data_IF_747574887799
#
_entry.id   IF_747574887799
#
_cell.length_a   1.000
_cell.length_b   1.000
_cell.length_c   1.000
_cell.angle_alpha   90.00
_cell.angle_beta   90.00
_cell.angle_gamma   90.00
#
_symmetry.space_group_name_H-M   'P 1'
#
loop_
_entity.id
_entity.type
_entity.pdbx_description
1 polymer ?
#
# COMPACT_ATOMS: atom_id res chain seq x y z
N UNK A 1 -1.66 -18.67 -21.90
CA UNK A 1 -1.27 -16.97 -20.61
C UNK A 1 -0.73 -16.48 -21.44
N UNK A 2 0.69 -16.43 -20.67
CA UNK A 2 1.78 -15.68 -20.52
C UNK A 2 2.34 -15.31 -21.35
N UNK A 3 2.79 -16.75 -22.09
CA UNK A 3 3.12 -16.46 -23.65
C UNK A 3 2.89 -15.70 -24.88
N UNK A 4 1.23 -15.32 -24.38
CA UNK A 4 0.19 -14.98 -25.38
C UNK A 4 0.69 -13.79 -25.22
N UNK A 5 0.50 -13.19 -24.17
CA UNK A 5 1.18 -11.52 -23.91
C UNK A 5 2.21 -11.33 -23.96
N UNK A 6 3.31 -12.03 -23.83
CA UNK A 6 4.80 -11.47 -24.16
C UNK A 6 4.86 -11.62 -25.84
N UNK A 7 4.25 -12.22 -26.57
CA UNK A 7 4.17 -12.47 -28.09
C UNK A 7 3.75 -11.20 -28.66
N UNK A 8 2.55 -10.79 -27.78
CA UNK A 8 1.85 -9.46 -27.73
C UNK A 8 2.29 -8.07 -27.88
N UNK A 9 3.25 -8.22 -26.76
CA UNK A 9 4.26 -7.18 -26.07
C UNK A 9 5.72 -7.04 -27.47
N UNK A 10 6.18 -7.51 -27.93
CA UNK A 10 7.13 -7.56 -28.62
C UNK A 10 6.36 -7.42 -29.97
N UNK A 11 5.28 -7.51 -30.32
CA UNK A 11 5.01 -7.01 -31.69
C UNK A 11 4.21 -5.70 -31.65
N UNK A 12 3.98 -5.37 -30.30
CA UNK A 12 3.54 -4.06 -29.93
C UNK A 12 3.76 -2.64 -31.31
N UNK A 13 4.75 -2.63 -32.16
CA UNK A 13 4.66 -2.22 -33.27
C UNK A 13 3.93 -2.31 -34.64
N UNK A 14 3.61 -3.41 -34.57
CA UNK A 14 3.06 -3.68 -35.73
C UNK A 14 0.89 -3.59 -35.36
N UNK A 15 0.67 -2.79 -34.03
CA UNK A 15 -0.90 -2.70 -33.77
C UNK A 15 -0.92 -0.98 -33.66
N UNK A 16 -0.67 -0.64 -34.54
CA UNK A 16 -0.49 0.97 -34.30
C UNK A 16 -1.84 1.59 -35.12
N UNK A 17 -2.99 1.79 -33.98
CA UNK A 17 -4.03 1.97 -34.52
C UNK A 17 -5.66 1.52 -33.98
N UNK A 18 -5.39 0.16 -33.48
CA UNK A 18 -6.33 -0.16 -33.11
C UNK A 18 -6.35 -0.40 -31.84
N UNK A 19 -7.67 -0.67 -31.57
CA UNK A 19 -8.04 -0.87 -29.83
C UNK A 19 -7.27 -2.06 -29.06
N UNK A 20 -6.22 -1.50 -28.84
CA UNK A 20 -5.05 -2.58 -28.13
C UNK A 20 -6.47 -3.80 -26.92
N UNK A 21 -7.06 -2.89 -26.50
CA UNK A 21 -8.05 -4.22 -25.39
C UNK A 21 -8.87 -4.88 -26.43
N UNK A 22 -9.56 -4.72 -27.66
CA UNK A 22 -10.18 -5.14 -28.01
C UNK A 22 -9.43 -6.51 -29.27
N UNK A 23 -8.27 -5.69 -29.56
CA UNK A 23 -7.33 -6.90 -29.92
C UNK A 23 -6.94 -7.82 -29.28
N UNK A 24 -6.38 -7.20 -27.80
CA UNK A 24 -6.12 -8.62 -26.44
C UNK A 24 -7.01 -9.30 -26.38
N UNK A 25 -8.76 -9.17 -26.22
CA UNK A 25 -9.39 -9.43 -26.18
C UNK A 25 -9.72 -10.61 -27.37
N UNK A 26 -9.49 -10.29 -28.25
CA UNK A 26 -10.01 -11.48 -29.57
C UNK A 26 -8.38 -12.51 -29.88
N UNK A 27 -7.41 -12.09 -28.58
CA UNK A 27 -6.47 -13.20 -28.73
C UNK A 27 -6.85 -14.48 -28.42
N UNK A 28 -8.08 -14.18 -27.48
CA UNK A 28 -7.97 -15.36 -26.29
C UNK A 28 -9.13 -16.52 -27.20
N UNK A 29 -9.38 -17.69 -26.93
CA UNK A 29 -10.08 -18.73 -26.87
C UNK A 29 -11.38 -18.75 -25.89
N UNK A 30 -12.56 -18.89 -26.06
CA UNK A 30 -13.73 -19.08 -25.53
C UNK A 30 -13.43 -19.69 -23.94
N UNK A 31 -12.83 -20.66 -23.72
CA UNK A 31 -12.35 -21.52 -22.48
C UNK A 31 -11.48 -20.48 -22.33
N UNK A 32 -10.35 -20.20 -22.51
CA UNK A 32 -9.56 -19.35 -21.44
C UNK A 32 -10.13 -18.19 -21.13
N UNK A 33 -10.95 -17.14 -22.17
CA UNK A 33 -11.57 -16.17 -21.61
C UNK A 33 -12.50 -16.91 -20.62
N UNK A 34 -13.32 -17.81 -20.08
CA UNK A 34 -14.07 -17.95 -18.77
C UNK A 34 -12.92 -18.24 -17.97
N UNK A 35 -11.85 -18.64 -18.14
CA UNK A 35 -10.72 -19.30 -17.11
C UNK A 35 -10.12 -17.70 -16.92
N UNK A 36 -9.55 -16.68 -17.71
CA UNK A 36 -9.44 -15.07 -17.17
C UNK A 36 -10.29 -14.81 -16.28
N UNK A 37 -12.12 -15.02 -16.85
CA UNK A 37 -12.85 -14.04 -15.92
C UNK A 37 -12.96 -15.10 -14.37
N UNK A 38 -12.91 -16.12 -14.66
CA UNK A 38 -13.18 -16.71 -13.57
C UNK A 38 -11.91 -16.30 -12.57
N UNK A 39 -10.46 -16.13 -12.29
CA UNK A 39 -9.37 -15.95 -12.17
C UNK A 39 -9.41 -14.37 -11.84
N UNK A 40 -9.65 -13.39 -12.56
CA UNK A 40 -10.62 -11.61 -12.56
C UNK A 40 -11.09 -11.42 -11.23
N UNK A 41 -11.99 -12.50 -10.57
CA UNK A 41 -13.11 -12.52 -9.71
C UNK A 41 -13.12 -12.70 -8.73
N UNK A 42 -11.87 -14.03 -8.35
CA UNK A 42 -11.06 -14.32 -7.74
C UNK A 42 -10.08 -13.30 -6.71
N UNK A 43 -9.33 -12.75 -7.83
CA UNK A 43 -8.78 -11.58 -7.78
C UNK A 43 -9.27 -10.61 -6.57
N UNK A 44 -10.34 -10.13 -7.30
CA UNK A 44 -11.23 -9.03 -7.02
C UNK A 44 -11.96 -9.15 -5.53
N UNK A 45 -12.45 -10.73 -5.20
CA UNK A 45 -12.78 -10.98 -3.65
C UNK A 45 -11.87 -11.32 -3.00
N UNK A 46 -11.09 -11.73 -3.30
CA UNK A 46 -9.54 -11.13 -2.06
C UNK A 46 -9.07 -10.22 -2.13
N UNK A 47 -9.10 -8.67 -2.70
CA UNK A 47 -8.87 -7.79 -2.88
C UNK A 47 -9.50 -6.97 -1.69
N UNK A 48 -11.32 -7.19 -1.84
CA UNK A 48 -12.23 -6.42 -1.33
C UNK A 48 -12.27 -7.27 0.20
N UNK A 49 -11.64 -8.59 0.19
CA UNK A 49 -11.64 -9.10 1.88
C UNK A 49 -10.53 -8.91 2.22
N UNK A 50 -9.53 -8.56 1.65
CA UNK A 50 -8.20 -8.21 2.32
C UNK A 50 -8.60 -6.25 2.88
N UNK A 51 -9.29 -5.61 1.99
CA UNK A 51 -9.62 -4.54 2.70
C UNK A 51 -10.21 -4.17 3.71
N UNK A 52 -11.60 -5.40 3.51
CA UNK A 52 -12.64 -5.47 4.58
C UNK A 52 -11.81 -5.72 5.85
N UNK A 53 -10.50 -6.69 5.73
CA UNK A 53 -9.63 -7.11 7.14
C UNK A 53 -9.22 -6.38 7.80
N UNK A 54 -8.23 -5.34 6.76
CA UNK A 54 -7.62 -4.53 7.36
C UNK A 54 -8.68 -3.19 7.88
N UNK A 55 -9.59 -2.50 7.51
CA UNK A 55 -10.35 -1.80 8.41
C UNK A 55 -10.93 -2.19 9.32
N UNK A 56 -11.39 -3.94 9.64
CA UNK A 56 -11.96 -4.29 10.78
C UNK A 56 -11.17 -4.42 12.11
N UNK A 57 -9.68 -4.76 11.58
CA UNK A 57 -9.09 -4.95 12.86
C UNK A 57 -7.78 -3.95 12.90
N UNK A 58 -8.35 -2.77 12.66
CA UNK A 58 -8.67 -1.87 12.83
C UNK A 58 -9.28 -0.92 13.77
N UNK A 59 -10.62 -0.89 13.16
CA UNK A 59 -11.81 -0.72 14.26
C UNK A 59 -11.81 -1.26 15.41
N UNK A 60 -11.29 -2.37 15.32
CA UNK A 60 -11.30 -3.61 16.47
C UNK A 60 -9.97 -3.46 17.34
N UNK A 61 -9.13 -3.00 17.15
CA UNK A 61 -8.14 -2.55 17.96
C UNK A 61 -8.71 -1.13 18.14
N UNK A 62 -8.83 -0.26 17.44
CA UNK A 62 -9.43 1.26 18.28
C UNK A 62 -10.46 0.87 19.36
N UNK A 63 -11.46 0.30 19.07
CA UNK A 63 -12.50 -0.24 20.85
C UNK A 63 -12.04 -1.47 21.76
N UNK A 64 -11.11 -1.95 21.27
CA UNK A 64 -10.88 -2.47 22.65
C UNK A 64 -9.22 -2.22 22.87
N UNK A 65 -8.60 -1.13 22.80
CA UNK A 65 -7.44 -0.62 23.17
C UNK A 65 -8.73 0.81 24.40
N UNK A 66 -9.79 1.50 23.79
CA UNK A 66 -10.53 2.31 24.91
C UNK A 66 -10.75 1.82 25.80
N UNK A 67 -11.53 0.23 25.58
CA UNK A 67 -11.96 -0.95 26.69
C UNK A 67 -10.64 -0.97 27.60
N UNK A 68 -9.82 -1.40 27.07
CA UNK A 68 -8.65 -1.88 28.00
C UNK A 68 -8.03 -0.61 29.00
N UNK A 69 -8.16 0.72 28.51
CA UNK A 69 -8.37 2.07 29.11
C UNK A 69 -9.33 2.04 29.97
N UNK A 70 -10.75 1.97 30.08
CA UNK A 70 -11.74 1.56 30.53
C UNK A 70 -11.75 1.09 31.65
N UNK A 71 -11.28 -0.48 31.67
CA UNK A 71 -11.38 -1.29 32.51
C UNK A 71 -10.06 -1.37 33.78
N UNK A 72 -9.03 -0.17 33.08
CA UNK A 72 -7.58 -0.12 34.40
C UNK A 72 -7.78 1.06 34.47
N UNK A 73 -8.77 1.76 34.52
CA UNK A 73 -9.29 3.07 34.90
C UNK A 73 -7.78 4.22 34.66
N UNK A 74 -6.92 3.82 33.68
CA UNK A 74 -6.24 4.40 32.93
C UNK A 74 -6.16 5.48 32.10
N UNK A 75 -4.92 5.76 31.44
CA UNK A 75 -4.95 6.94 30.52
C UNK A 75 -5.13 6.37 28.73
N UNK A 76 -6.24 6.77 27.97
CA UNK A 76 -6.01 5.99 26.81
C UNK A 76 -4.79 6.38 25.77
N UNK A 77 -4.33 5.00 25.90
CA UNK A 77 -3.30 4.68 24.58
C UNK A 77 -3.62 4.18 23.18
N UNK A 78 -4.64 4.30 22.81
CA UNK A 78 -5.71 3.78 22.03
C UNK A 78 -4.58 4.14 20.65
N UNK A 79 -4.35 5.35 20.06
CA UNK A 79 -4.19 5.41 18.78
C UNK A 79 -2.72 5.37 18.95
N UNK A 80 -1.82 5.60 19.94
CA UNK A 80 -0.31 4.86 19.95
C UNK A 80 -0.04 3.78 19.19
N UNK A 81 -1.26 2.67 20.22
CA UNK A 81 -0.71 1.87 19.79
C UNK A 81 -1.93 0.64 18.12
N UNK A 82 -2.77 1.63 18.22
CA UNK A 82 -3.34 1.12 16.24
C UNK A 82 -2.39 1.91 15.77
N UNK A 83 -1.43 3.31 15.93
CA UNK A 83 -0.51 3.90 14.89
C UNK A 83 0.47 2.76 14.94
N UNK A 84 0.94 2.00 15.63
CA UNK A 84 2.05 1.21 15.78
C UNK A 84 1.04 -0.71 14.99
N UNK A 85 0.23 -0.86 15.19
CA UNK A 85 -0.04 -2.05 14.91
C UNK A 85 -0.42 -1.80 13.31
N UNK A 86 -0.25 -0.66 12.85
CA UNK A 86 -0.42 -0.35 11.43
C UNK A 86 1.23 0.06 10.95
N UNK A 87 1.68 0.74 11.42
CA UNK A 87 2.64 0.49 10.92
C UNK A 87 3.67 -0.71 11.00
N UNK A 88 4.07 -1.12 12.00
CA UNK A 88 4.17 -2.89 12.07
C UNK A 88 4.20 -3.77 11.05
N UNK A 89 2.35 -4.00 10.58
CA UNK A 89 1.92 -4.45 9.94
C UNK A 89 2.33 -4.11 8.60
N UNK A 90 2.61 -2.76 7.95
CA UNK A 90 2.88 -2.50 6.55
C UNK A 90 4.84 -2.66 6.53
N UNK A 91 5.27 -2.91 7.56
CA UNK A 91 6.54 -3.28 7.80
C UNK A 91 7.05 -4.97 7.12
N UNK A 92 6.23 -5.63 8.33
CA UNK A 92 6.08 -7.14 7.76
C UNK A 92 5.07 -7.60 6.16
N UNK A 93 4.55 -6.91 5.95
CA UNK A 93 4.21 -7.10 4.39
C UNK A 93 5.66 -7.07 3.67
N UNK A 94 6.02 -5.92 3.65
CA UNK A 94 7.33 -5.67 2.87
C UNK A 94 8.38 -7.34 3.26
N UNK A 95 8.50 -7.43 4.60
CA UNK A 95 9.18 -8.90 4.79
C UNK A 95 8.55 -10.26 3.88
N UNK A 96 7.35 -10.26 3.80
CA UNK A 96 6.53 -11.34 2.77
C UNK A 96 7.12 -10.99 1.42
N UNK A 97 7.12 -9.90 0.86
CA UNK A 97 7.18 -9.47 -0.18
C UNK A 97 8.84 -9.71 -0.56
N UNK A 98 9.40 -10.26 0.55
CA UNK A 98 11.08 -10.23 0.17
C UNK A 98 10.78 -12.01 0.55
N UNK A 99 10.26 -12.41 0.73
CA UNK A 99 10.10 -14.17 0.93
C UNK A 99 9.87 -14.83 0.20
N UNK A 100 9.26 -14.31 -0.98
CA UNK A 100 8.08 -14.74 -1.86
C UNK A 100 9.33 -15.19 -2.64
N UNK A 101 10.11 -14.05 -2.86
CA UNK A 101 11.02 -15.13 -4.27
C UNK A 101 11.69 -15.95 -4.42
N UNK A 102 12.87 -16.29 -3.09
CA UNK A 102 13.06 -17.96 -3.26
C UNK A 102 11.83 -18.89 -3.46
N UNK A 103 10.84 -18.58 -2.89
CA UNK A 103 9.98 -19.80 -2.92
C UNK A 103 9.42 -19.88 -3.90
N UNK A 104 8.89 -19.16 -5.18
CA UNK A 104 8.79 -18.99 -6.60
C UNK A 104 9.55 -20.03 -7.55
N UNK A 105 10.73 -19.69 -6.80
CA UNK A 105 11.81 -20.05 -7.73
C UNK A 105 12.01 -22.00 -7.50
N UNK A 106 11.73 -22.36 -6.11
CA UNK A 106 11.72 -23.93 -5.89
C UNK A 106 10.42 -24.30 -6.09
N UNK A 107 8.94 -23.80 -5.99
CA UNK A 107 7.85 -24.38 -6.35
C UNK A 107 7.21 -23.43 -7.36
N UNK A 108 5.86 -23.61 -8.13
CA UNK A 108 4.92 -23.43 -8.75
C UNK A 108 4.41 -22.37 -8.51
N UNK A 109 4.48 -21.00 -8.74
CA UNK A 109 3.12 -19.82 -8.45
C UNK A 109 2.32 -19.91 -7.85
N UNK A 110 1.69 -21.06 -8.57
CA UNK A 110 0.33 -21.50 -7.96
C UNK A 110 -0.19 -21.86 -6.79
N UNK A 111 1.13 -22.87 -6.52
CA UNK A 111 0.68 -23.51 -4.99
C UNK A 111 1.38 -22.08 -3.96
N UNK A 112 1.94 -21.46 -4.12
CA UNK A 112 2.69 -20.53 -3.96
C UNK A 112 1.13 -19.48 -3.13
N UNK A 113 1.02 -19.26 -4.65
CA UNK A 113 -0.63 -18.45 -4.08
C UNK A 113 -1.64 -19.34 -3.35
N UNK A 114 -1.54 -20.92 -3.62
CA UNK A 114 -2.97 -21.13 -2.61
C UNK A 114 -2.57 -21.00 -1.46
N UNK A 115 -1.18 -21.49 -1.44
CA UNK A 115 -0.72 -21.56 0.57
C UNK A 115 -0.75 -20.56 1.14
N UNK A 116 -0.24 -19.56 0.55
CA UNK A 116 -0.37 -17.83 0.97
C UNK A 116 -2.00 -17.82 1.06
N UNK A 117 -2.63 -18.04 0.75
CA UNK A 117 -4.06 -17.87 0.83
C UNK A 117 -4.51 -18.20 1.89
N UNK A 118 -4.69 -19.68 1.73
CA UNK A 118 -4.71 -20.38 3.12
C UNK A 118 -4.07 -19.99 4.42
N UNK A 119 -2.97 -19.41 4.39
CA UNK A 119 -2.56 -19.03 5.55
C UNK A 119 -3.15 -17.76 6.36
N UNK A 120 -3.11 -16.40 5.33
CA UNK A 120 -4.22 -15.33 5.15
C UNK A 120 -5.15 -15.76 6.12
N UNK A 121 -6.09 -16.61 5.13
CA UNK A 121 -7.60 -17.40 5.90
C UNK A 121 -7.86 -17.74 6.97
N UNK A 122 -6.78 -18.65 7.30
CA UNK A 122 -6.34 -18.71 8.68
C UNK A 122 -5.83 -18.21 9.75
N UNK A 123 -5.24 -17.44 9.56
CA UNK A 123 -4.68 -16.01 10.26
C UNK A 123 -6.11 -14.89 10.78
N UNK A 124 -6.71 -14.63 9.87
CA UNK A 124 -7.88 -13.86 9.32
C UNK A 124 -9.33 -14.42 10.36
N UNK A 125 -9.17 -15.99 10.91
CA UNK A 125 -10.14 -16.94 11.33
C UNK A 125 -10.23 -16.43 12.92
N UNK A 126 -8.37 -16.39 12.74
CA UNK A 126 -7.82 -17.22 14.16
C UNK A 126 -8.17 -15.62 15.34
N UNK A 127 -8.51 -14.81 15.06
CA UNK A 127 -9.36 -13.76 15.99
C UNK A 127 -10.50 -13.74 16.43
N UNK A 128 -11.39 -14.07 15.16
CA UNK A 128 -12.81 -14.68 15.58
C UNK A 128 -13.00 -15.72 16.32
N UNK A 129 -11.53 -16.49 16.17
CA UNK A 129 -11.98 -17.85 17.11
C UNK A 129 -11.82 -17.49 18.79
N UNK A 130 -10.22 -16.80 18.42
CA UNK A 130 -9.98 -16.29 20.37
C UNK A 130 -11.00 -15.90 20.61
N UNK A 131 -12.04 -14.55 20.22
CA UNK A 131 -13.27 -13.79 20.61
C UNK A 131 -14.29 -14.48 21.02
N UNK A 132 -14.25 -15.48 20.11
CA UNK A 132 -16.04 -16.28 20.70
C UNK A 132 -15.43 -17.26 21.76
N UNK A 133 -14.10 -17.95 22.01
CA UNK A 133 -13.63 -19.15 22.65
C UNK A 133 -12.86 -17.96 24.50
N UNK A 134 -13.30 -17.07 24.26
CA UNK A 134 -12.80 -16.06 25.27
C UNK A 134 -14.47 -15.18 26.20
N UNK A 135 -15.52 -15.76 25.39
CA UNK A 135 -16.83 -15.27 25.65
C UNK A 135 -17.35 -13.75 24.86
N UNK A 136 -17.14 -14.04 23.50
CA UNK A 136 -17.16 -12.82 22.69
C UNK A 136 -18.45 -12.96 22.10
N UNK A 137 -19.45 -12.15 21.98
CA UNK A 137 -19.99 -12.00 21.11
C UNK A 137 -20.69 -11.46 20.31
N UNK A 138 -21.95 -11.50 19.03
CA UNK A 138 -22.47 -10.87 17.91
C UNK A 138 -22.77 -9.30 18.74
N UNK A 139 -22.32 -8.30 18.12
CA UNK A 139 -22.38 -7.11 18.78
C UNK A 139 -24.33 -7.12 18.47
N UNK A 140 -25.15 -6.95 18.80
CA UNK A 140 -26.95 -7.37 19.30
C UNK A 140 -27.25 -5.88 18.36
N UNK A 141 -27.96 -5.88 17.09
CA UNK A 141 -28.44 -5.23 16.24
C UNK A 141 -29.57 -3.86 17.14
N UNK A 142 -29.86 -4.02 18.20
CA UNK A 142 -30.46 -3.09 19.25
C UNK A 142 -29.35 -2.10 19.68
N UNK A 143 -28.12 -2.39 19.81
CA UNK A 143 -27.00 -1.45 20.74
C UNK A 143 -26.85 -0.26 19.72
N UNK A 144 -27.92 0.97 20.44
CA UNK A 144 -27.51 1.89 20.45
C UNK A 144 -26.23 2.50 20.91
N UNK A 145 -25.41 3.02 20.21
CA UNK A 145 -24.37 4.47 20.97
C UNK A 145 -24.58 5.10 22.15
N UNK A 146 -25.65 5.22 22.81
CA UNK A 146 -26.06 5.95 23.89
C UNK A 146 -25.46 5.37 25.19
N UNK A 147 -24.87 3.89 24.93
CA UNK A 147 -23.89 3.34 26.09
C UNK A 147 -22.68 3.62 25.78
N UNK A 148 -22.05 5.10 25.69
CA UNK A 148 -20.30 4.76 25.14
C UNK A 148 -19.58 4.27 25.66
N UNK A 149 -19.16 3.06 26.45
CA UNK A 149 -18.49 2.43 27.07
C UNK A 149 -18.99 0.77 27.57
N UNK A 150 -20.10 0.65 26.97
CA UNK A 150 -20.26 -1.00 26.92
C UNK A 150 -19.50 -2.01 26.01
N UNK A 151 -18.32 -2.52 26.34
CA UNK A 151 -17.90 -3.44 25.62
C UNK A 151 -17.82 -4.89 26.39
N UNK A 152 -19.18 -5.07 26.87
CA UNK A 152 -19.74 -6.42 27.38
C UNK A 152 -19.72 -7.78 26.04
N UNK A 153 -19.78 -7.32 24.75
CA UNK A 153 -19.76 -8.16 23.83
C UNK A 153 -18.34 -8.75 23.33
N UNK A 154 -17.61 -8.32 23.95
CA UNK A 154 -16.02 -8.43 23.28
C UNK A 154 -15.17 -9.75 24.04
N UNK A 155 -14.71 -10.60 23.52
CA UNK A 155 -14.19 -11.69 24.33
C UNK A 155 -13.07 -11.04 25.09
N UNK A 156 -13.24 -11.63 26.42
CA UNK A 156 -12.04 -11.79 27.20
C UNK A 156 -10.40 -11.81 27.17
N UNK A 157 -9.62 -11.52 26.25
CA UNK A 157 -8.28 -11.69 25.92
C UNK A 157 -7.08 -10.26 25.50
N UNK A 158 -6.33 -10.90 26.10
CA UNK A 158 -5.14 -9.92 25.97
C UNK A 158 -5.27 -8.90 24.95
N UNK A 159 -5.19 -7.60 24.75
CA UNK A 159 -5.55 -7.19 23.64
C UNK A 159 -4.27 -7.09 22.64
N UNK A 160 -3.16 -7.12 23.20
CA UNK A 160 -2.31 -6.86 22.55
C UNK A 160 -1.80 -7.92 21.74
N UNK A 161 -2.57 -9.16 21.41
CA UNK A 161 -2.41 -10.32 20.98
C UNK A 161 -2.52 -9.71 19.40
N UNK A 162 -3.82 -8.72 19.35
CA UNK A 162 -4.07 -8.00 17.71
C UNK A 162 -2.51 -7.70 17.17
N UNK A 163 -1.48 -7.37 17.85
CA UNK A 163 -0.45 -7.13 16.67
C UNK A 163 0.60 -7.96 16.34
N UNK A 164 0.43 -8.98 17.12
CA UNK A 164 1.34 -10.38 16.40
C UNK A 164 0.77 -11.17 15.25
N UNK A 165 -0.60 -11.26 15.29
CA UNK A 165 -1.33 -12.04 14.59
C UNK A 165 -1.80 -10.93 13.39
N UNK A 166 -1.51 -9.82 13.29
CA UNK A 166 -1.85 -8.35 12.04
C UNK A 166 -0.32 -8.62 11.51
N UNK A 167 0.55 -8.69 12.12
CA UNK A 167 2.15 -8.48 12.26
C UNK A 167 2.09 -9.97 10.74
N UNK A 168 2.08 -11.14 11.52
CA UNK A 168 1.73 -12.42 10.38
C UNK A 168 0.83 -12.43 9.73
N UNK A 169 -0.47 -11.61 9.61
CA UNK A 169 -0.73 -11.77 8.25
C UNK A 169 -0.58 -10.80 7.24
N UNK A 170 0.03 -9.61 7.51
CA UNK A 170 1.04 -8.71 6.97
C UNK A 170 2.17 -9.66 6.17
N UNK A 171 2.96 -10.74 6.72
CA UNK A 171 3.87 -11.46 5.56
C UNK A 171 2.74 -12.23 4.69
N UNK A 172 2.18 -12.93 5.21
CA UNK A 172 1.02 -13.94 4.34
C UNK A 172 0.42 -13.02 3.04
N UNK A 173 -0.13 -11.89 3.30
CA UNK A 173 -1.03 -11.27 2.21
C UNK A 173 0.21 -10.36 1.47
N UNK A 174 1.51 -9.79 1.84
CA UNK A 174 2.48 -9.55 1.50
C UNK A 174 3.22 -10.46 -0.01
N UNK A 175 2.87 -11.62 0.42
CA UNK A 175 3.42 -12.39 -0.59
C UNK A 175 2.66 -12.95 -1.63
N UNK A 176 1.26 -12.74 -0.99
CA UNK A 176 0.11 -12.61 -2.29
C UNK A 176 0.03 -11.89 -3.17
N UNK A 177 0.14 -10.20 -2.90
CA UNK A 177 -0.19 -9.20 -3.03
C UNK A 177 1.43 -8.75 -4.37
N UNK A 178 2.42 -9.77 -4.14
CA UNK A 178 3.56 -9.65 -4.80
C UNK A 178 3.26 -10.86 -6.12
N UNK A 179 2.91 -11.98 -5.42
CA UNK A 179 2.60 -12.99 -6.44
C UNK A 179 1.52 -12.60 -8.14
N UNK A 180 0.26 -12.25 -7.19
CA UNK A 180 -0.68 -11.09 -7.95
C UNK A 180 0.42 -10.26 -8.66
N UNK A 181 0.83 -9.16 -8.74
CA UNK A 181 1.95 -8.32 -9.55
C UNK A 181 2.37 -9.21 -10.57
N UNK A 182 3.18 -10.52 -10.06
CA UNK A 182 4.09 -11.23 -11.42
C UNK A 182 3.16 -11.62 -12.48
N UNK A 183 2.14 -12.30 -11.67
CA UNK A 183 1.28 -12.25 -12.67
C UNK A 183 0.38 -11.72 -13.88
N UNK A 184 0.67 -10.69 -13.82
CA UNK A 184 0.23 -9.67 -14.67
C UNK A 184 -1.28 -9.10 -15.17
N UNK A 185 -2.02 -9.65 -14.71
CA UNK A 185 -3.43 -9.89 -14.38
C UNK A 185 -3.52 -8.93 -13.40
N UNK A 186 -3.69 -8.26 -12.15
CA UNK A 186 -3.43 -7.64 -11.17
C UNK A 186 -3.36 -5.73 -11.37
N UNK A 187 -2.28 -5.97 -12.01
CA UNK A 187 -2.12 -4.54 -12.34
C UNK A 187 -2.72 -3.70 -13.84
N UNK A 188 -3.57 -4.42 -14.52
CA UNK A 188 -4.73 -3.88 -15.17
C UNK A 188 -5.75 -3.94 -14.57
N UNK A 189 -6.47 -4.41 -13.63
CA UNK A 189 -7.35 -4.31 -13.22
C UNK A 189 -8.13 -3.28 -11.92
N UNK A 190 -7.13 -4.12 -10.68
CA UNK A 190 -7.09 -3.04 -9.63
C UNK A 190 -6.96 -1.76 -9.31
N UNK A 191 -6.35 -1.00 -10.67
CA UNK A 191 -5.34 0.15 -10.98
C UNK A 191 -5.41 1.12 -12.01
N UNK A 192 -6.21 1.53 -12.12
CA UNK A 192 -6.15 2.74 -13.50
C UNK A 192 -4.95 2.62 -13.82
N UNK A 193 -3.68 2.71 -12.97
CA UNK A 193 -2.24 3.03 -13.66
C UNK A 193 -1.41 3.10 -12.38
N UNK A 194 -1.88 2.20 -10.82
CA UNK A 194 -0.96 2.25 -9.78
C UNK A 194 0.40 1.32 -10.22
N UNK A 195 1.29 1.63 -11.03
CA UNK A 195 2.80 1.29 -11.38
C UNK A 195 3.61 1.24 -9.99
N UNK A 196 3.55 0.39 -8.87
CA UNK A 196 4.24 0.11 -8.03
C UNK A 196 5.05 -0.51 -9.04
N UNK A 197 6.40 -0.29 -9.30
CA UNK A 197 7.05 -0.55 -10.39
C UNK A 197 6.69 -1.42 -10.76
N UNK A 198 6.47 -1.90 -12.12
CA UNK A 198 7.11 -2.91 -13.13
C UNK A 198 8.57 -2.95 -12.61
N UNK A 199 8.63 -3.78 -11.43
CA UNK A 199 10.62 -3.85 -11.16
C UNK A 199 10.40 -5.24 -12.19
N UNK A 200 10.87 -4.95 -13.61
CA UNK A 200 12.02 -5.69 -13.47
C UNK A 200 12.35 -6.90 -12.76
N UNK A 201 11.02 -7.90 -12.86
CA UNK A 201 11.43 -8.90 -12.24
C UNK A 201 12.06 -9.83 -13.46
N UNK A 202 11.89 -9.53 -14.42
CA UNK A 202 12.31 -10.24 -15.78
C UNK A 202 13.79 -9.67 -15.28
N UNK A 203 14.57 -9.37 -14.96
CA UNK A 203 16.05 -9.04 -14.79
C UNK A 203 16.04 -9.47 -13.24
N UNK A 204 15.67 -9.27 -12.39
CA UNK A 204 15.69 -9.76 -11.00
C UNK A 204 15.86 -11.65 -10.44
N UNK A 205 14.97 -11.63 -11.98
CA UNK A 205 14.28 -13.50 -12.02
C UNK A 205 15.61 -14.05 -12.57
N UNK A 206 15.88 -13.52 -14.35
CA UNK A 206 16.54 -14.08 -15.03
C UNK A 206 18.05 -14.90 -14.53
N UNK A 207 18.68 -13.86 -13.86
CA UNK A 207 20.16 -14.32 -13.51
C UNK A 207 20.33 -15.07 -12.82
N UNK A 208 19.64 -16.17 -12.68
CA UNK A 208 20.20 -16.98 -11.05
C UNK A 208 19.22 -18.72 -11.33
N UNK A 209 18.78 -19.13 -12.88
CA UNK A 209 18.22 -20.42 -13.28
C UNK A 209 19.08 -21.67 -12.90
N UNK A 210 20.40 -21.04 -12.28
CA UNK A 210 21.74 -22.36 -12.28
C UNK A 210 22.56 -22.87 -11.08
N UNK A 211 21.70 -22.05 -9.86
CA UNK A 211 22.38 -22.84 -8.55
C UNK A 211 21.68 -23.07 -7.59
N UNK A 212 21.45 -24.55 -7.30
CA UNK A 212 20.70 -25.14 -5.98
C UNK A 212 21.64 -24.38 -4.95
N UNK A 213 20.96 -22.98 -4.70
CA UNK A 213 21.45 -22.37 -3.29
C UNK A 213 20.50 -22.44 -2.22
N UNK A 214 21.28 -23.27 -0.98
CA UNK A 214 20.15 -23.27 -0.05
C UNK A 214 19.28 -22.08 0.35
N UNK A 215 18.38 -22.90 0.38
CA UNK A 215 16.72 -21.50 1.04
C UNK A 215 17.71 -20.21 1.98
N UNK A 216 17.59 -20.62 2.75
CA UNK A 216 18.80 -19.44 3.74
C UNK A 216 19.65 -18.72 2.88
N UNK A 217 20.47 -19.35 2.45
CA UNK A 217 21.40 -18.34 1.77
C UNK A 217 20.97 -17.17 0.48
N UNK A 218 19.53 -18.06 -0.32
CA UNK A 218 19.03 -17.31 -0.82
C UNK A 218 18.12 -16.14 -0.29
N UNK A 219 17.34 -16.15 1.00
CA UNK A 219 16.85 -15.45 1.88
C UNK A 219 17.50 -14.15 1.88
N UNK A 220 18.99 -14.81 2.52
CA UNK A 220 19.44 -13.61 3.54
C UNK A 220 20.36 -12.88 1.95
N UNK A 221 20.78 -13.61 0.98
CA UNK A 221 21.28 -12.68 -0.27
C UNK A 221 20.20 -11.68 -0.85
N UNK A 222 18.91 -12.07 -0.43
CA UNK A 222 17.48 -11.25 -1.13
C UNK A 222 17.00 -10.12 -0.15
N UNK A 223 17.84 -10.25 1.10
CA UNK A 223 17.76 -9.35 2.17
C UNK A 223 18.98 -8.19 1.97
N UNK A 224 20.58 -8.64 1.47
CA UNK A 224 21.47 -8.00 0.92
C UNK A 224 21.32 -7.06 -0.18
N UNK A 225 20.46 -7.93 -1.59
CA UNK A 225 20.28 -7.42 -2.79
C UNK A 225 18.72 -6.27 -2.47
N UNK A 226 18.04 -6.55 -1.43
CA UNK A 226 17.18 -5.46 -0.87
C UNK A 226 18.14 -4.17 -0.63
N UNK A 227 18.78 -3.81 0.94
CA UNK A 227 20.05 -3.25 0.93
C UNK A 227 20.55 -2.65 -0.07
N UNK A 228 21.08 -3.19 -0.84
CA UNK A 228 22.49 -2.91 -1.81
C UNK A 228 21.27 -1.73 -2.54
N UNK A 229 19.95 -2.05 -3.19
CA UNK A 229 19.04 -1.35 -3.87
C UNK A 229 18.69 -0.19 -2.85
N UNK A 230 18.33 0.24 -1.71
CA UNK A 230 18.44 1.31 -0.92
C UNK A 230 19.00 2.19 -1.12
N UNK A 231 20.31 1.70 -0.93
CA UNK A 231 21.94 2.29 -1.08
C UNK A 231 22.02 2.81 -2.58
N UNK A 232 22.11 2.17 -3.50
CA UNK A 232 22.16 2.59 -4.67
C UNK A 232 20.84 3.37 -5.27
N UNK A 233 19.95 3.51 -4.52
CA UNK A 233 18.59 4.38 -4.92
C UNK A 233 18.57 5.99 -4.35
N UNK A 234 19.38 5.84 -2.88
CA UNK A 234 19.58 6.69 -1.98
C UNK A 234 21.14 7.46 -2.78
N UNK A 235 22.00 6.91 -3.67
CA UNK A 235 22.59 7.62 -3.73
C UNK A 235 22.29 8.08 -5.53
N UNK A 236 21.78 7.68 -5.80
CA UNK A 236 21.34 8.42 -7.38
C UNK A 236 20.24 9.53 -6.68
N UNK A 237 19.50 9.49 -5.76
CA UNK A 237 18.74 10.66 -5.66
C UNK A 237 19.34 11.96 -4.86
N UNK A 238 20.09 11.44 -3.94
CA UNK A 238 21.28 12.39 -3.42
C UNK A 238 22.61 12.88 -4.21
N UNK A 239 22.67 12.19 -5.71
CA UNK A 239 23.54 12.93 -6.31
C UNK A 239 23.29 13.07 -7.38
N UNK A 240 21.95 13.81 -7.76
CA UNK A 240 21.72 14.22 -8.97
C UNK A 240 20.32 14.79 -8.63
N UNK A 241 20.50 16.52 -8.73
CA UNK A 241 19.60 17.47 -8.41
C UNK A 241 18.34 17.17 -9.16
N UNK A 242 17.94 16.95 -10.29
CA UNK A 242 17.16 16.30 -10.83
C UNK A 242 16.23 15.27 -10.16
N UNK A 243 16.90 14.63 -9.12
CA UNK A 243 15.90 13.50 -8.64
C UNK A 243 15.68 13.92 -6.94
N UNK A 244 16.24 14.90 -6.61
CA UNK A 244 16.14 15.17 -5.25
C UNK A 244 14.72 15.52 -4.41
N UNK A 245 13.87 15.96 -5.83
CA UNK A 245 12.36 16.30 -5.10
C UNK A 245 11.42 14.61 -5.27
N UNK A 246 11.97 13.78 -5.66
CA UNK A 246 11.35 12.97 -5.56
C UNK A 246 11.07 12.11 -4.00
N UNK A 247 11.74 12.53 -2.99
CA UNK A 247 11.28 12.44 -1.87
C UNK A 247 10.50 12.80 -0.81
N UNK A 248 10.43 14.50 -1.15
CA UNK A 248 8.96 14.88 -0.70
C UNK A 248 7.90 14.88 -1.54
N UNK A 249 8.16 14.54 -2.88
CA UNK A 249 6.67 14.11 -3.13
C UNK A 249 6.26 13.06 -3.72
N UNK A 250 7.03 12.08 -3.53
CA UNK A 250 6.55 10.48 -3.02
C UNK A 250 6.87 9.70 -1.53
N UNK A 251 7.87 10.06 -1.08
CA UNK A 251 7.64 9.70 0.52
C UNK A 251 6.61 10.22 1.26
N UNK A 252 6.52 11.63 1.19
CA UNK A 252 5.32 11.83 2.30
C UNK A 252 4.42 12.35 1.73
N UNK A 253 4.25 12.20 0.43
CA UNK A 253 2.33 11.63 -0.20
C UNK A 253 1.86 10.62 0.37
N UNK A 254 2.96 9.56 -0.06
CA UNK A 254 2.57 8.25 0.24
C UNK A 254 2.05 8.30 1.91
N UNK A 255 2.99 8.50 2.87
CA UNK A 255 3.08 8.66 4.03
C UNK A 255 1.57 9.67 4.55
N UNK A 256 1.29 11.01 4.04
CA UNK A 256 0.17 11.77 4.32
C UNK A 256 -1.35 10.86 3.77
N UNK A 257 -1.45 10.17 2.96
CA UNK A 257 -2.28 9.76 2.57
C UNK A 257 -2.65 8.49 3.27
N UNK A 258 -1.18 7.85 3.62
CA UNK A 258 -2.04 6.66 4.55
C UNK A 258 -2.49 6.64 6.06
N UNK A 259 -1.61 8.13 5.89
CA UNK A 259 -1.82 8.64 7.73
C UNK A 259 -3.57 9.20 7.65
N UNK A 260 -3.90 9.61 6.90
CA UNK A 260 -5.34 10.01 6.39
C UNK A 260 -6.20 8.99 6.63
N UNK A 261 -6.10 8.07 5.84
CA UNK A 261 -6.46 6.51 5.70
C UNK A 261 -6.55 6.00 7.15
N UNK A 262 -5.63 5.65 7.76
CA UNK A 262 -5.43 4.42 8.70
C UNK A 262 -4.88 5.11 9.95
N UNK A 263 -4.42 6.53 10.02
CA UNK A 263 -4.40 7.33 11.30
C UNK A 263 -5.80 8.03 11.85
N UNK A 264 -5.91 8.96 11.14
CA UNK A 264 -6.93 9.76 11.26
C UNK A 264 -8.74 9.85 10.91
N UNK A 265 -8.43 8.63 9.70
CA UNK A 265 -9.61 8.32 9.94
C UNK A 265 -10.56 7.52 10.96
N UNK A 266 -9.89 6.39 11.48
CA UNK A 266 -10.26 5.68 12.68
C UNK A 266 -10.74 7.00 13.69
N UNK A 267 -9.76 8.21 14.28
CA UNK A 267 -9.68 9.01 14.97
C UNK A 267 -11.30 9.83 14.55
N UNK A 268 -11.31 10.21 13.61
CA UNK A 268 -12.84 10.95 13.40
C UNK A 268 -14.18 9.88 13.51
N UNK A 269 -13.73 8.91 12.99
CA UNK A 269 -14.69 7.91 13.19
C UNK A 269 -15.43 7.75 15.02
N UNK A 270 -14.13 7.38 15.69
CA UNK A 270 -14.36 6.98 17.01
C UNK A 270 -14.52 8.20 17.89
N UNK A 271 -14.03 9.05 17.59
CA UNK A 271 -13.98 10.31 18.63
C UNK A 271 -15.21 11.71 18.51
N UNK A 272 -15.40 11.53 16.96
CA UNK A 272 -16.04 12.69 16.58
C UNK A 272 -17.47 12.01 16.54
N UNK A 273 -17.58 10.68 15.60
CA UNK A 273 -18.54 10.30 15.31
C UNK A 273 -19.08 9.19 16.17
N UNK A 274 -18.40 8.83 17.05
CA UNK A 274 -19.08 7.84 18.56
C UNK A 274 -19.01 6.61 18.09
N UNK A 275 -18.59 5.86 16.78
CA UNK A 275 -18.97 4.86 16.03
C UNK A 275 -17.53 4.54 14.86
N UNK A 276 -16.56 3.65 15.45
CA UNK A 276 -15.36 3.45 14.76
C UNK A 276 -15.73 2.80 13.42
N UNK A 277 -16.95 1.91 13.46
CA UNK A 277 -16.85 1.02 12.05
C UNK A 277 -17.21 2.20 10.69
N UNK A 278 -17.54 3.52 10.93
CA UNK A 278 -17.39 4.90 10.46
C UNK A 278 -16.71 4.69 9.36
N UNK A 279 -14.97 4.58 10.09
CA UNK A 279 -13.63 4.42 9.68
C UNK A 279 -13.53 3.53 8.08
N UNK A 280 -13.82 2.89 8.37
CA UNK A 280 -14.26 1.76 6.60
C UNK A 280 -15.27 2.58 5.84
N UNK A 281 -15.88 3.32 5.90
CA UNK A 281 -17.12 4.83 5.36
C UNK A 281 -16.00 5.36 4.64
N UNK A 282 -15.35 6.19 5.33
CA UNK A 282 -14.26 7.25 5.05
C UNK A 282 -13.14 6.78 4.03
N UNK A 283 -12.60 5.48 4.73
CA UNK A 283 -11.20 4.72 3.74
C UNK A 283 -12.18 4.61 2.53
N UNK A 284 -12.88 4.01 2.58
CA UNK A 284 -13.87 3.33 1.15
C UNK A 284 -13.87 4.84 0.52
N UNK A 285 -14.19 6.18 0.68
CA UNK A 285 -14.75 7.45 -0.11
C UNK A 285 -13.19 8.48 -0.68
N UNK A 286 -12.39 8.06 0.48
CA UNK A 286 -10.66 8.31 -0.20
C UNK A 286 -10.44 7.16 -1.38
N UNK A 287 -10.40 5.99 -1.39
CA UNK A 287 -10.11 5.23 -2.62
C UNK A 287 -11.06 5.28 -3.36
N UNK A 288 -12.85 5.57 -3.39
CA UNK A 288 -12.75 6.39 -4.85
C UNK A 288 -12.56 7.65 -4.97
N UNK A 289 -12.48 8.23 -4.50
CA UNK A 289 -11.62 9.80 -4.84
C UNK A 289 -10.39 10.31 -5.45
N UNK A 290 -9.59 8.79 -5.44
CA UNK A 290 -8.13 7.95 -5.99
C UNK A 290 -8.71 7.85 -7.80
N UNK A 291 -9.57 6.98 -7.74
CA UNK A 291 -10.23 6.07 -8.62
C UNK A 291 -10.77 7.46 -9.59
N UNK A 292 -11.75 8.35 -9.02
CA UNK A 292 -12.17 9.78 -10.03
C UNK A 292 -11.20 10.75 -10.81
N UNK A 293 -10.00 10.94 -9.03
CA UNK A 293 -8.81 11.43 -9.76
C UNK A 293 -7.67 10.89 -11.31
N UNK A 294 -7.90 9.57 -11.37
CA UNK A 294 -7.19 8.62 -12.46
C UNK A 294 -8.11 8.20 -13.24
N UNK A 295 -9.47 8.58 -13.09
CA UNK A 295 -10.83 9.03 -14.75
C UNK A 295 -10.21 10.82 -15.02
N UNK A 296 -10.17 11.49 -14.18
CA UNK A 296 -9.99 12.95 -14.64
C UNK A 296 -8.94 12.59 -15.48
N UNK A 297 -7.61 12.59 -14.88
CA UNK A 297 -6.35 12.67 -15.30
C UNK A 297 -6.62 11.75 -17.08
N UNK A 298 -6.69 10.42 -16.80
CA UNK A 298 -7.06 9.44 -18.20
C UNK A 298 -7.76 10.41 -19.15
N UNK A 299 -9.02 11.29 -18.94
CA UNK A 299 -9.42 11.86 -20.25
C UNK A 299 -8.71 13.52 -20.20
N UNK A 300 -8.19 14.37 -19.46
CA UNK A 300 -6.95 15.33 -19.26
C UNK A 300 -5.97 14.96 -20.35
N UNK A 301 -5.48 14.06 -20.07
CA UNK A 301 -3.98 13.52 -20.91
C UNK A 301 -4.08 13.27 -22.56
N UNK A 302 -5.50 13.06 -22.95
CA UNK A 302 -6.15 13.08 -24.45
C UNK A 302 -6.17 14.48 -25.11
N UNK A 303 -6.17 14.95 -23.90
CA UNK A 303 -6.23 16.86 -24.61
C UNK A 303 -5.00 17.91 -23.81
N UNK A 304 -3.94 17.67 -23.34
CA UNK A 304 -2.58 18.37 -22.87
C UNK A 304 -2.23 17.34 -22.88
N UNK A 305 -0.72 17.53 -24.17
CA UNK A 305 0.22 16.44 -24.38
C UNK A 305 1.58 16.42 -23.80
N UNK A 306 1.36 17.64 -22.81
CA UNK A 306 2.15 17.28 -21.64
C UNK A 306 1.57 17.72 -20.22
N UNK A 307 1.05 16.60 -19.27
CA UNK A 307 0.34 17.01 -17.79
C UNK A 307 1.45 16.83 -17.10
N UNK A 308 2.76 17.50 -16.97
CA UNK A 308 3.77 17.11 -16.04
C UNK A 308 3.58 17.86 -14.75
N UNK A 309 2.79 19.43 -15.03
CA UNK A 309 2.19 19.83 -14.00
C UNK A 309 0.85 19.53 -13.26
N UNK A 310 0.06 19.14 -14.35
CA UNK A 310 -1.38 18.07 -13.69
C UNK A 310 -0.97 16.91 -13.18
N UNK A 311 0.06 16.11 -13.51
CA UNK A 311 0.55 14.53 -13.57
C UNK A 311 1.25 15.00 -11.57
N UNK A 312 2.09 16.44 -11.16
CA UNK A 312 2.41 16.65 -10.12
C UNK A 312 1.41 17.62 -9.11
N UNK A 313 0.18 17.74 -9.55
CA UNK A 313 -0.77 18.46 -8.90
C UNK A 313 -2.10 17.44 -8.86
N UNK A 314 -1.92 15.97 -9.57
CA UNK A 314 -2.86 15.33 -9.34
C UNK A 314 -1.75 14.07 -7.92
N UNK A 315 -1.49 14.80 -6.99
CA UNK A 315 -0.91 14.32 -5.85
C UNK A 315 -1.51 13.62 -4.87
N UNK A 316 -2.75 12.78 -5.39
CA UNK A 316 -3.14 11.52 -4.54
C UNK A 316 -3.34 10.47 -5.94
N UNK A 317 -2.76 10.53 -6.60
CA UNK A 317 -2.73 8.88 -7.45
C UNK A 317 -1.56 8.35 -7.90
N UNK A 318 -1.00 7.23 -6.95
CA UNK A 318 0.59 6.77 -7.23
C UNK A 318 0.86 6.29 -8.61
N UNK A 319 -0.17 6.21 -9.43
CA UNK A 319 -0.26 6.41 -10.80
C UNK A 319 0.70 7.59 -11.65
N UNK A 320 0.58 8.71 -11.70
CA UNK A 320 1.08 9.39 -11.72
C UNK A 320 2.60 10.12 -12.17
N UNK A 321 2.82 10.14 -10.42
CA UNK A 321 4.36 9.98 -10.32
C UNK A 321 4.87 8.26 -10.46
N UNK A 322 3.94 7.40 -10.26
CA UNK A 322 4.91 6.35 -10.68
C UNK A 322 5.17 5.99 -12.55
N UNK A 323 4.33 6.72 -13.13
CA UNK A 323 4.74 6.85 -14.85
C UNK A 323 5.88 7.88 -14.67
N UNK A 324 5.56 9.26 -14.69
CA UNK A 324 7.03 10.01 -14.66
C UNK A 324 8.19 9.18 -13.89
N UNK A 325 8.39 8.99 -13.25
CA UNK A 325 9.53 8.38 -12.75
C UNK A 325 9.76 7.17 -13.40
N UNK A 326 9.05 6.48 -14.02
CA UNK A 326 9.33 5.14 -15.15
C UNK A 326 10.06 5.74 -16.55
N UNK A 327 9.37 7.29 -16.94
CA UNK A 327 9.45 7.48 -17.94
C UNK A 327 11.08 8.11 -17.70
N UNK A 328 11.18 9.00 -16.49
CA UNK A 328 12.58 9.56 -16.21
C UNK A 328 13.65 8.80 -15.95
N UNK A 329 13.53 7.42 -15.94
CA UNK A 329 14.32 6.97 -15.14
C UNK A 329 14.91 5.41 -16.35
N UNK A 330 13.65 5.36 -17.35
CA UNK A 330 14.26 4.65 -18.14
C UNK A 330 15.18 4.61 -19.21
N UNK A 331 15.36 6.14 -19.09
CA UNK A 331 16.22 7.18 -19.81
C UNK A 331 17.94 6.91 -19.05
N UNK A 332 17.81 6.46 -17.79
CA UNK A 332 18.84 6.51 -16.91
C UNK A 332 19.83 5.33 -17.41
N UNK A 333 21.40 5.53 -18.26
CA UNK A 333 22.10 3.96 -18.30
C UNK A 333 23.19 4.49 -17.52
N UNK A 334 22.52 4.14 -15.91
CA UNK A 334 23.68 3.55 -14.89
C UNK A 334 23.75 2.28 -14.84
N UNK A 335 25.31 1.57 -15.61
CA UNK A 335 25.44 0.29 -15.66
C UNK A 335 25.68 -0.39 -14.56
N UNK A 336 24.97 -0.85 -13.78
CA UNK A 336 25.30 -2.61 -12.74
C UNK A 336 24.41 -3.07 -13.56
N UNK A 337 25.49 -4.32 -13.80
CA UNK A 337 24.83 -5.85 -14.25
C UNK A 337 23.72 -6.16 -13.27
N UNK A 338 24.11 -6.37 -12.46
CA UNK A 338 22.59 -6.69 -11.34
C UNK A 338 21.44 -6.03 -10.38
N UNK A 339 21.48 -4.86 -10.74
CA UNK A 339 19.86 -4.26 -10.14
C UNK A 339 19.99 -3.10 -11.52
N UNK A 340 18.53 -2.95 -11.69
CA UNK A 340 17.72 -1.88 -11.87
C UNK A 340 18.13 -0.46 -11.43
N UNK A 341 18.08 0.75 -12.08
CA UNK A 341 18.47 1.91 -11.67
C UNK A 341 16.75 2.33 -10.88
N UNK A 342 16.14 2.16 -11.72
CA UNK A 342 14.59 2.39 -11.33
C UNK A 342 14.03 1.50 -10.61
N UNK A 343 14.46 0.40 -10.50
CA UNK A 343 13.78 -0.53 -9.08
C UNK A 343 15.02 0.03 -7.93
N UNK A 344 15.97 0.14 -7.99
CA UNK A 344 16.95 0.92 -7.27
C UNK A 344 16.45 1.99 -6.48
N UNK A 345 15.87 3.24 -7.35
CA UNK A 345 15.29 3.99 -6.37
C UNK A 345 13.84 4.36 -6.44
N UNK A 346 13.07 3.37 -6.40
CA UNK A 346 11.62 3.07 -6.32
C UNK A 346 11.84 2.32 -4.58
N UNK A 347 12.73 1.25 -4.13
CA UNK A 347 12.97 0.56 -3.40
C UNK A 347 13.27 1.81 -2.01
N UNK A 348 14.40 2.51 -2.54
CA UNK A 348 14.27 3.46 -1.51
C UNK A 348 13.51 4.31 -1.14
N UNK A 349 12.56 4.73 -1.92
CA UNK A 349 11.90 6.21 -1.67
C UNK A 349 10.44 5.32 -1.32
N UNK A 350 10.06 3.86 -1.30
CA UNK A 350 9.16 3.53 -0.32
C UNK A 350 9.41 2.83 0.97
N UNK A 351 10.91 2.22 0.95
CA UNK A 351 11.62 1.90 2.11
C UNK A 351 11.48 3.51 3.17
N UNK A 352 12.04 4.85 2.86
CA UNK A 352 11.66 5.92 3.17
C UNK A 352 10.31 6.41 3.64
N UNK A 353 9.22 5.68 2.61
CA UNK A 353 7.92 6.07 3.43
C UNK A 353 7.44 4.91 4.38
N UNK A 354 8.16 3.73 4.17
CA UNK A 354 7.20 2.80 5.39
C UNK A 354 7.97 3.07 6.47
N UNK A 355 9.56 3.47 6.72
CA UNK A 355 10.25 3.98 8.36
C UNK A 355 9.11 5.33 8.95
N UNK A 356 9.45 6.58 8.03
CA UNK A 356 8.63 7.20 8.46
C UNK A 356 7.14 7.31 8.91
N UNK A 357 6.65 6.42 8.06
CA UNK A 357 5.03 5.83 8.52
C UNK A 357 5.24 5.21 9.97
N UNK A 358 5.97 4.01 10.38
CA UNK A 358 6.05 3.33 10.85
C UNK A 358 6.61 4.06 12.86
N UNK A 359 7.22 5.24 12.24
CA UNK A 359 7.53 5.85 13.22
C UNK A 359 6.90 7.04 13.64
N UNK A 360 6.35 8.10 12.79
CA UNK A 360 5.55 8.83 12.71
C UNK A 360 3.99 8.85 13.38
N UNK A 361 3.21 7.64 12.41
CA UNK A 361 2.22 6.72 12.96
C UNK A 361 2.01 7.30 14.68
N UNK A 362 2.83 6.14 15.40
CA UNK A 362 2.87 6.00 16.88
C UNK A 362 2.89 6.96 17.51
N UNK A 363 3.72 8.03 16.77
CA UNK A 363 4.29 9.20 17.89
C UNK A 363 3.18 10.53 17.90
N UNK A 364 2.55 10.45 16.68
CA UNK A 364 1.59 11.56 16.11
C UNK A 364 0.14 10.72 17.25
N UNK A 365 -0.13 9.54 16.84
CA UNK A 365 -0.95 8.94 17.70
C UNK A 365 -1.07 8.95 19.62
N UNK A 366 0.40 8.68 19.79
CA UNK A 366 0.55 9.12 21.39
C UNK A 366 0.26 10.92 21.77
N UNK A 367 0.82 11.62 20.95
CA UNK A 367 0.55 12.82 20.77
C UNK A 367 -1.08 12.66 21.45
N UNK A 368 -2.20 12.64 20.13
CA UNK A 368 -3.27 12.71 20.05
C UNK A 368 -4.14 12.21 21.36
N UNK A 369 -3.56 10.91 21.85
CA UNK A 369 -4.03 10.24 23.05
C UNK A 369 -3.63 10.92 24.49
N UNK A 370 -2.70 12.09 24.38
CA UNK A 370 -2.03 12.70 25.35
C UNK A 370 -2.81 14.05 25.29
N UNK A 371 -2.82 14.59 24.45
CA UNK A 371 -4.10 15.47 24.11
C UNK A 371 -5.68 15.22 24.39
N UNK A 372 -6.08 14.05 24.03
CA UNK A 372 -7.49 13.20 24.96
C UNK A 372 -7.46 13.25 25.89
N UNK A 373 -6.82 12.43 26.57
CA UNK A 373 -6.75 12.57 27.94
C UNK A 373 -6.30 14.38 28.77
N UNK A 374 -6.11 14.94 28.68
CA UNK A 374 -5.98 16.10 28.99
C UNK A 374 -7.22 16.87 28.84
N UNK A 375 -7.92 16.87 27.53
CA UNK A 375 -8.58 17.93 27.50
C UNK A 375 -10.01 17.58 27.38
N UNK A 376 -10.24 16.23 27.21
CA UNK A 376 -11.30 15.40 27.12
C UNK A 376 -11.90 15.50 25.62
N UNK A 377 -11.23 16.61 24.82
CA UNK A 377 -11.24 17.05 23.10
C UNK A 377 -10.13 16.73 22.71
N UNK A 378 -10.58 15.86 21.27
CA UNK A 378 -9.49 15.88 20.12
C UNK A 378 -9.38 17.26 19.22
N UNK A 379 -10.18 18.10 19.04
CA UNK A 379 -9.98 19.35 18.52
C UNK A 379 -8.82 19.77 18.32
N UNK A 380 -8.15 20.17 19.36
CA UNK A 380 -6.86 20.82 19.38
C UNK A 380 -5.36 19.82 18.86
N UNK A 381 -5.73 18.64 18.85
CA UNK A 381 -5.28 17.87 17.91
C UNK A 381 -5.29 17.62 16.84
N UNK A 382 -6.04 17.80 16.50
CA UNK A 382 -6.71 17.99 15.09
C UNK A 382 -6.15 19.01 14.19
N UNK A 383 -6.07 20.21 15.07
CA UNK A 383 -5.69 21.79 14.54
C UNK A 383 -4.20 21.47 13.94
N UNK A 384 -3.24 20.67 15.06
CA UNK A 384 -1.74 20.62 15.27
C UNK A 384 -1.87 19.25 13.80
N UNK A 385 -2.49 17.67 14.02
CA UNK A 385 -2.22 16.87 13.23
C UNK A 385 -2.48 16.75 11.67
N UNK A 386 -3.67 17.67 11.66
CA UNK A 386 -4.44 17.57 10.23
C UNK A 386 -4.22 19.27 9.77
N UNK A 387 -4.49 20.02 10.38
CA UNK A 387 -4.27 21.42 9.62
C UNK A 387 -3.15 21.68 9.73
N UNK A 388 -2.08 21.93 10.89
CA UNK A 388 -0.71 22.37 10.87
C UNK A 388 0.42 21.23 9.74
N UNK A 389 0.56 19.93 10.26
CA UNK A 389 1.33 19.24 9.39
C UNK A 389 0.49 19.33 8.16
N UNK A 390 -0.42 18.27 7.73
CA UNK A 390 -0.88 18.61 6.16
C UNK A 390 -0.35 19.78 5.22
N UNK A 391 -0.93 21.08 5.93
CA UNK A 391 -0.73 22.08 5.26
C UNK A 391 0.64 22.38 5.33
N UNK A 392 1.34 22.30 5.99
CA UNK A 392 2.98 22.31 5.99
C UNK A 392 3.91 21.00 4.78
N UNK A 393 3.06 19.94 4.88
CA UNK A 393 3.47 18.96 3.77
C UNK A 393 3.16 19.22 2.59
N UNK A 394 2.05 19.64 2.57
CA UNK A 394 1.20 19.99 0.84
C UNK A 394 1.96 21.27 0.46
N UNK A 395 2.73 22.47 1.28
CA UNK A 395 3.55 23.31 1.16
C UNK A 395 4.85 22.55 0.54
N UNK A 396 5.36 21.77 1.55
CA UNK A 396 6.56 21.37 0.97
C UNK A 396 6.73 20.53 -0.32
N UNK A 397 5.35 19.72 -0.64
CA UNK A 397 4.71 19.09 -1.94
C UNK A 397 5.01 20.02 -2.82
N UNK A 398 4.47 21.10 -3.17
CA UNK A 398 4.36 21.98 -3.73
C UNK A 398 5.61 22.95 -4.05
N UNK A 399 6.28 23.28 -3.33
CA UNK A 399 7.50 23.87 -3.25
C UNK A 399 8.37 22.54 -4.36
N UNK A 400 8.34 21.52 -3.77
CA UNK A 400 8.88 20.49 -4.52
C UNK A 400 9.17 20.01 -6.17
N UNK A 401 7.36 20.30 -6.40
CA UNK A 401 7.21 19.88 -7.45
C UNK A 401 7.88 21.59 -8.61
N UNK A 402 8.63 22.66 -7.97
CA UNK A 402 9.26 23.25 -9.06
C UNK A 402 10.66 23.40 -9.14
N UNK A 403 11.05 21.97 -8.21
CA UNK A 403 12.77 22.33 -8.58
C UNK A 403 13.20 21.45 -9.78
N UNK A 404 12.43 20.70 -10.20
CA UNK A 404 12.96 20.33 -11.61
C UNK A 404 13.43 21.51 -12.66
N UNK A 405 14.46 20.74 -13.37
CA UNK A 405 15.05 22.53 -14.76
C UNK A 405 13.11 22.38 -15.47
N UNK A 406 13.16 23.57 -16.27
CA UNK A 406 11.87 23.75 -16.67
C UNK A 406 10.51 23.55 -16.06
N UNK A 407 10.34 23.16 -14.77
CA UNK A 407 8.77 23.05 -14.28
C UNK A 407 7.95 24.05 -14.30
N UNK A 408 8.79 25.25 -14.56
CA UNK A 408 7.43 26.74 -14.98
C UNK A 408 7.18 26.98 -16.04
N UNK A 409 7.38 25.40 -17.32
CA UNK A 409 7.03 25.68 -18.71
C UNK A 409 5.63 25.00 -18.30
N UNK A 410 4.33 25.25 -18.76
CA UNK A 410 3.31 24.50 -18.91
C UNK A 410 3.29 23.40 -19.83
N UNK A 411 4.56 23.32 -20.46
CA UNK A 411 4.69 22.57 -21.83
C UNK A 411 5.96 22.56 -22.61
N UNK A 412 7.02 21.68 -21.72
CA UNK A 412 8.65 21.68 -21.74
C UNK A 412 8.55 20.34 -22.63
N UNK A 413 9.39 20.75 -23.94
CA UNK A 413 10.21 19.64 -25.02
C UNK A 413 10.55 18.75 -24.20
N UNK A 414 10.03 17.27 -24.46
CA UNK A 414 10.77 15.98 -23.98
C UNK A 414 11.92 15.76 -24.45
N UNK A 415 13.02 16.12 -24.19
CA UNK A 415 14.58 15.83 -24.40
C UNK A 415 14.91 14.52 -23.79
#
# INVERSE_FOLDING_TARGET
>A
MINKCFNFSENKNNYHGKNIIATIWYLFSGREKRNILIYMIGLMLYKFGLEAFNGSIVSLATNRYDRDAYDSGGSAHTFEKVGLLVGLNQACQCIGSILIAPIIKHWQTRIALSISIFFFALCTALLMIIDAVTGGKIKPSYFRAMYENDYSYYGNYQTNIIIPIYCITGITYGMIELIRRISGVTGALTTGLVFIPHISNDEFFEENQNIKRNYFKSLINGFYLFGKSIYLGGKIIFTNRKYIWLIPCYSLEFYVHRYIENGIAPQIAKRYFQNSEWSQIIVAGSNFGEFLGAIFVFFLTKKIRSPIILLRLDSGDDISLNADMQSSLSKSKLKNKDISSLGSVMAFLYSSYIILYAILNPLLGKYIDQIYNTNQTIRPAFIYTVGVQITIISILMAISTFIPRDSFKLNPSLK
#
